data_IF_242390638159
#
_entry.id   IF_242390638159
#
_cell.length_a   1.000
_cell.length_b   1.000
_cell.length_c   1.000
_cell.angle_alpha   90.00
_cell.angle_beta   90.00
_cell.angle_gamma   90.00
#
_symmetry.space_group_name_H-M   'P 1'
#
loop_
_entity.id
_entity.type
_entity.pdbx_description
1 polymer ?
#
# COMPACT_ATOMS: atom_id res chain seq x y z
N UNK A 1 -37.83 4.52 9.11
CA UNK A 1 -36.87 4.32 8.61
C UNK A 1 -36.54 5.87 8.03
N UNK A 2 -35.37 6.13 8.57
CA UNK A 2 -33.94 5.94 9.38
C UNK A 2 -33.69 6.85 10.48
N UNK A 3 -33.35 6.14 11.60
CA UNK A 3 -32.73 7.04 12.93
C UNK A 3 -31.50 6.79 12.99
N UNK A 4 -31.07 5.62 12.48
CA UNK A 4 -29.93 4.30 12.59
C UNK A 4 -28.57 5.22 12.02
N UNK A 5 -28.74 5.62 10.43
CA UNK A 5 -28.04 6.60 9.82
C UNK A 5 -27.29 7.61 10.27
N UNK A 6 -28.05 8.70 11.28
CA UNK A 6 -27.38 10.04 11.32
C UNK A 6 -27.02 9.62 12.76
N UNK A 7 -27.63 8.29 13.85
CA UNK A 7 -26.45 8.60 15.00
C UNK A 7 -24.96 8.04 14.69
N UNK A 8 -24.59 7.12 13.55
CA UNK A 8 -23.46 6.51 13.12
C UNK A 8 -22.79 7.87 12.77
N UNK A 9 -22.66 8.69 11.72
CA UNK A 9 -22.39 9.99 11.48
C UNK A 9 -22.13 10.97 12.37
N UNK A 10 -23.08 11.44 13.12
CA UNK A 10 -22.71 12.35 14.32
C UNK A 10 -21.86 11.60 15.20
N UNK A 11 -21.63 9.99 15.35
CA UNK A 11 -20.92 9.23 16.32
C UNK A 11 -19.43 9.59 15.18
N UNK A 12 -18.92 9.27 14.39
CA UNK A 12 -18.04 9.86 13.47
C UNK A 12 -17.25 10.78 13.50
N UNK A 13 -18.54 11.89 13.46
CA UNK A 13 -18.03 13.55 13.63
C UNK A 13 -17.55 14.12 14.54
N UNK A 14 -18.17 13.48 16.19
CA UNK A 14 -17.23 13.86 17.40
C UNK A 14 -16.07 12.56 17.63
N UNK A 15 -15.69 11.94 16.82
CA UNK A 15 -14.52 11.01 17.23
C UNK A 15 -13.55 11.49 16.48
N UNK A 16 -13.92 11.77 15.30
CA UNK A 16 -13.10 12.43 14.09
C UNK A 16 -11.49 14.05 14.76
N UNK A 17 -11.88 14.59 15.74
CA UNK A 17 -10.74 15.13 16.64
C UNK A 17 -9.56 14.25 17.08
N UNK A 18 -10.12 13.04 17.86
CA UNK A 18 -9.29 11.69 18.64
C UNK A 18 -8.47 11.44 17.49
N UNK A 19 -9.11 11.12 16.04
CA UNK A 19 -8.57 10.10 15.16
C UNK A 19 -7.44 11.20 14.71
N UNK A 20 -7.89 12.44 13.96
CA UNK A 20 -6.30 14.09 13.38
C UNK A 20 -5.22 13.60 15.36
N UNK A 21 -5.48 13.37 16.10
CA UNK A 21 -4.82 13.79 17.26
C UNK A 21 -3.73 12.32 17.23
N UNK A 22 -4.07 11.15 16.85
CA UNK A 22 -4.09 9.92 17.34
C UNK A 22 -2.89 10.04 15.87
N UNK A 23 -3.21 10.39 14.57
CA UNK A 23 -2.60 9.84 13.12
C UNK A 23 -1.39 10.76 13.68
N UNK A 24 -1.92 12.48 14.09
CA UNK A 24 -0.80 13.56 14.12
C UNK A 24 0.27 12.51 15.34
N UNK A 25 0.37 11.77 16.05
CA UNK A 25 1.38 10.77 16.75
C UNK A 25 1.80 9.83 15.84
N UNK A 26 1.12 9.42 15.35
CA UNK A 26 1.48 7.96 14.18
C UNK A 26 2.77 9.05 13.37
N UNK A 27 2.41 10.24 12.40
CA UNK A 27 3.31 10.55 11.56
C UNK A 27 4.04 11.61 12.15
N UNK A 28 4.66 12.00 13.54
CA UNK A 28 5.75 12.12 13.73
C UNK A 28 6.29 11.06 14.55
N UNK A 29 5.86 10.24 14.88
CA UNK A 29 6.55 8.63 15.17
C UNK A 29 7.53 8.27 13.44
N UNK A 30 6.61 7.88 12.90
CA UNK A 30 6.72 8.16 11.35
C UNK A 30 8.29 9.14 10.61
N UNK A 31 8.72 10.33 10.60
CA UNK A 31 9.31 11.08 11.05
C UNK A 31 10.69 10.98 12.07
N UNK A 32 10.10 10.62 13.24
CA UNK A 32 11.49 10.15 13.61
C UNK A 32 12.59 8.71 13.42
N UNK A 33 11.33 7.83 13.28
CA UNK A 33 11.80 6.61 13.06
C UNK A 33 13.09 6.02 11.39
N UNK A 34 12.09 7.23 10.67
CA UNK A 34 13.00 7.30 9.50
C UNK A 34 14.22 7.81 9.88
N UNK A 35 14.71 9.22 10.60
CA UNK A 35 15.99 9.86 10.57
C UNK A 35 16.73 9.21 11.37
N UNK A 36 16.13 8.01 12.18
CA UNK A 36 16.80 6.80 13.13
C UNK A 36 17.03 5.81 12.47
N UNK A 37 16.24 5.50 11.17
CA UNK A 37 16.68 4.42 10.05
C UNK A 37 17.70 5.10 9.19
N UNK A 38 18.18 6.34 8.93
CA UNK A 38 19.08 7.21 7.98
C UNK A 38 20.38 6.39 8.62
N UNK A 39 20.68 6.84 9.86
CA UNK A 39 22.08 6.45 10.78
C UNK A 39 22.11 5.21 10.69
N UNK A 40 20.82 3.99 10.79
CA UNK A 40 21.15 3.04 11.10
C UNK A 40 20.07 1.98 9.84
N UNK A 41 20.48 1.96 8.43
CA UNK A 41 19.80 1.32 7.44
C UNK A 41 19.26 0.06 7.56
N UNK A 42 20.60 -0.78 8.12
CA UNK A 42 20.35 -2.19 8.39
C UNK A 42 19.23 -2.72 9.85
N UNK A 43 18.93 -1.60 10.15
CA UNK A 43 17.87 -1.88 11.63
C UNK A 43 16.46 -2.22 11.20
N UNK A 44 16.55 -3.27 11.31
CA UNK A 44 15.03 -4.10 11.01
C UNK A 44 13.95 -4.21 12.45
N UNK A 45 14.55 -3.19 13.32
CA UNK A 45 13.18 -3.13 14.49
C UNK A 45 12.98 -1.71 14.35
N UNK A 46 13.62 -0.98 13.36
CA UNK A 46 13.05 0.37 13.15
C UNK A 46 12.10 0.27 12.09
N UNK A 47 12.78 -0.53 10.89
CA UNK A 47 11.56 -0.73 9.66
C UNK A 47 10.42 -1.28 10.21
N UNK A 48 10.31 -2.64 11.05
CA UNK A 48 9.08 -3.09 11.36
C UNK A 48 8.35 -2.11 12.45
N UNK A 49 9.09 -0.95 12.73
CA UNK A 49 8.29 0.39 13.56
C UNK A 49 7.53 1.24 12.59
N UNK A 50 7.94 1.49 11.62
CA UNK A 50 7.79 2.83 10.95
C UNK A 50 6.60 1.85 10.07
N UNK A 51 6.57 1.14 9.28
CA UNK A 51 5.73 -0.09 8.84
C UNK A 51 4.14 -0.23 9.88
N UNK A 52 4.55 -0.41 10.98
CA UNK A 52 3.90 -0.16 11.41
C UNK A 52 2.60 1.00 12.11
N UNK A 53 3.64 1.58 12.18
CA UNK A 53 2.81 3.33 12.08
C UNK A 53 1.98 3.98 11.10
N UNK A 54 2.75 3.04 9.42
CA UNK A 54 2.00 3.54 8.59
C UNK A 54 0.67 2.35 8.60
N UNK A 55 0.79 1.59 8.82
CA UNK A 55 -0.36 0.73 9.13
C UNK A 55 -1.50 1.20 10.22
N UNK A 56 -1.13 1.71 11.08
CA UNK A 56 -2.00 2.38 12.00
C UNK A 56 -2.55 3.20 11.40
N UNK A 57 -2.19 4.55 10.68
CA UNK A 57 -2.64 5.51 9.73
C UNK A 57 -3.60 5.18 8.82
N UNK A 58 -3.25 3.98 7.88
CA UNK A 58 -4.41 3.75 7.06
C UNK A 58 -5.21 2.92 7.69
N UNK A 59 -4.93 2.08 8.79
CA UNK A 59 -6.34 1.45 9.46
C UNK A 59 -7.30 1.87 9.79
N UNK A 60 -6.94 2.85 11.06
CA UNK A 60 -7.58 4.04 11.40
C UNK A 60 -8.69 4.61 10.63
N UNK A 61 -7.72 5.40 9.47
CA UNK A 61 -8.35 6.36 8.10
C UNK A 61 -9.86 4.76 7.84
N UNK A 62 -9.14 4.25 7.55
CA UNK A 62 -10.14 3.05 6.97
C UNK A 62 -11.34 3.25 8.17
N UNK A 63 -11.63 2.92 9.24
CA UNK A 63 -12.75 3.18 10.44
C UNK A 63 -13.68 4.49 9.67
N UNK A 64 -12.57 6.21 9.86
CA UNK A 64 -13.99 6.68 9.69
C UNK A 64 -13.52 7.00 7.68
N UNK A 65 -13.66 6.43 6.84
CA UNK A 65 -13.98 6.30 5.67
C UNK A 65 -13.25 7.34 4.76
N UNK A 66 -11.56 7.29 5.46
CA UNK A 66 -10.56 8.60 4.77
C UNK A 66 -10.05 8.05 3.36
N UNK A 67 -10.91 7.54 2.60
CA UNK A 67 -10.39 6.95 1.35
C UNK A 67 -9.14 7.67 0.33
N UNK A 68 -8.73 8.68 0.78
CA UNK A 68 -7.53 9.30 0.20
C UNK A 68 -6.19 9.17 0.80
N UNK A 69 -6.47 9.21 2.41
CA UNK A 69 -5.25 8.52 3.32
C UNK A 69 -5.16 7.06 3.13
N UNK A 70 -6.43 6.44 3.27
CA UNK A 70 -5.92 4.49 2.76
C UNK A 70 -5.39 4.35 1.37
N UNK A 71 -5.97 4.81 0.36
CA UNK A 71 -5.05 4.67 -0.56
C UNK A 71 -3.90 5.18 -0.74
N UNK A 72 -3.42 6.21 -0.26
CA UNK A 72 -1.70 6.97 -0.38
C UNK A 72 -1.48 6.40 0.60
N UNK A 73 -1.60 5.90 1.84
CA UNK A 73 -0.51 5.07 2.67
C UNK A 73 -0.94 3.41 2.34
N UNK A 74 -1.46 3.02 1.24
CA UNK A 74 -1.24 1.82 0.98
C UNK A 74 0.07 1.38 0.23
N UNK A 75 0.29 2.80 -0.88
CA UNK A 75 1.17 2.48 -1.76
C UNK A 75 2.71 2.94 -0.59
N UNK A 76 2.86 3.73 0.47
CA UNK A 76 3.52 4.02 1.05
C UNK A 76 3.95 2.19 1.59
N UNK A 77 2.83 2.02 2.30
CA UNK A 77 2.87 0.59 2.61
C UNK A 77 3.96 -0.63 1.98
N UNK A 78 3.08 -0.71 0.51
CA UNK A 78 4.03 -1.44 -0.83
C UNK A 78 5.42 -0.93 -0.86
N UNK A 79 5.88 0.30 -0.95
CA UNK A 79 7.09 0.61 -0.40
C UNK A 79 8.03 -0.29 0.20
N UNK A 80 7.24 0.08 1.63
CA UNK A 80 8.08 -1.03 2.62
C UNK A 80 8.35 -2.03 3.27
N UNK A 81 7.03 -2.41 2.78
CA UNK A 81 7.09 -4.66 2.63
C UNK A 81 7.95 -4.84 1.78
N UNK A 82 8.34 -4.41 0.39
CA UNK A 82 9.58 -4.41 -0.42
C UNK A 82 10.86 -4.32 0.62
N UNK A 83 10.88 -3.35 1.43
CA UNK A 83 11.76 -3.01 2.10
C UNK A 83 12.32 -4.21 3.26
N UNK A 84 11.19 -4.39 3.69
CA UNK A 84 11.22 -5.38 4.83
C UNK A 84 11.38 -6.98 4.46
N UNK A 85 11.10 -7.11 3.33
CA UNK A 85 11.34 -8.52 2.25
C UNK A 85 12.96 -8.46 2.09
N UNK A 86 13.57 -6.87 1.99
CA UNK A 86 14.92 -7.10 1.71
C UNK A 86 15.40 -7.13 0.21
N UNK A 87 13.91 -6.47 -0.66
CA UNK A 87 13.98 -6.35 -2.36
C UNK A 87 14.29 -4.77 -2.63
N UNK A 88 14.40 -3.66 -1.59
CA UNK A 88 14.98 -2.44 -1.89
C UNK A 88 15.91 -2.00 -0.67
N UNK A 89 16.85 -1.85 -0.50
CA UNK A 89 17.74 -1.29 0.58
C UNK A 89 17.49 0.47 0.68
N UNK A 90 17.59 0.64 1.65
CA UNK A 90 17.30 2.16 2.28
C UNK A 90 18.50 3.38 1.54
N UNK A 91 18.15 3.82 1.02
CA UNK A 91 18.56 4.99 0.30
C UNK A 91 18.60 6.57 0.82
N UNK A 92 19.49 7.52 0.64
CA UNK A 92 18.76 9.10 0.75
C UNK A 92 17.57 9.50 0.28
N UNK A 93 17.56 9.12 -1.09
CA UNK A 93 16.52 9.42 -1.97
C UNK A 93 14.99 8.56 -1.68
N UNK A 94 15.69 7.19 -0.94
CA UNK A 94 14.25 6.80 -0.79
C UNK A 94 13.65 7.31 0.36
N UNK A 95 14.76 7.83 1.49
CA UNK A 95 14.49 8.22 2.84
C UNK A 95 13.64 9.84 2.53
N UNK A 96 13.67 10.33 1.68
CA UNK A 96 13.64 12.10 1.10
C UNK A 96 11.94 12.07 0.94
N UNK A 97 11.54 10.43 0.06
CA UNK A 97 10.66 10.24 -0.71
C UNK A 97 9.63 9.87 0.64
N UNK A 98 10.06 9.03 1.14
CA UNK A 98 9.35 8.78 2.53
C UNK A 98 8.65 9.42 3.46
N UNK A 99 9.99 10.96 3.70
CA UNK A 99 9.54 11.86 4.42
C UNK A 99 8.28 13.04 3.77
N UNK A 100 8.58 13.20 2.33
CA UNK A 100 7.36 13.80 1.42
C UNK A 100 6.22 13.20 1.36
N UNK A 101 6.66 11.87 1.52
CA UNK A 101 5.00 11.10 1.70
C UNK A 101 4.64 11.09 2.92
N UNK A 102 4.89 11.21 4.24
CA UNK A 102 5.02 11.51 5.60
C UNK A 102 4.17 13.06 5.64
N UNK A 103 4.61 14.07 5.13
CA UNK A 103 3.95 15.35 4.66
C UNK A 103 2.55 15.31 4.05
N UNK A 104 2.40 14.65 2.94
CA UNK A 104 1.65 14.00 2.27
C UNK A 104 0.39 13.63 2.90
N UNK A 105 0.42 12.64 4.29
CA UNK A 105 -0.35 11.85 4.88
C UNK A 105 -0.68 12.96 5.74
N UNK A 106 0.18 13.37 6.52
CA UNK A 106 -0.36 14.64 7.36
C UNK A 106 -1.17 15.71 6.30
N UNK A 107 -0.54 16.16 5.30
CA UNK A 107 -1.77 17.27 5.03
C UNK A 107 -3.07 16.44 4.52
N UNK A 108 -3.49 15.26 3.82
CA UNK A 108 -4.59 14.59 3.93
C UNK A 108 -5.28 13.92 5.06
N UNK A 109 -4.58 14.14 5.78
CA UNK A 109 -5.14 14.37 7.57
C UNK A 109 -6.19 15.19 8.16
N UNK A 110 -5.01 16.51 7.97
CA UNK A 110 -5.56 17.94 8.64
C UNK A 110 -6.42 17.68 7.85
N UNK A 111 -6.79 17.55 6.62
CA UNK A 111 -7.61 18.22 5.12
C UNK A 111 -8.90 17.27 5.31
N UNK A 112 -8.58 15.96 5.88
CA UNK A 112 -9.91 15.08 6.37
C UNK A 112 -11.38 15.21 6.05
N UNK A 113 -11.67 16.77 6.46
CA UNK A 113 -12.72 17.38 6.70
C UNK A 113 -13.47 18.40 5.56
N UNK A 114 -12.33 18.77 5.26
CA UNK A 114 -12.17 19.65 4.21
C UNK A 114 -11.79 19.50 2.82
N UNK A 115 -12.82 18.77 1.75
CA UNK A 115 -12.60 18.58 0.71
C UNK A 115 -12.12 19.97 -0.57
N UNK A 116 -12.46 21.44 -0.04
CA UNK A 116 -12.13 22.40 -0.61
C UNK A 116 -10.41 22.55 -0.76
N UNK A 117 -9.56 21.77 0.37
CA UNK A 117 -8.66 22.40 0.15
C UNK A 117 -7.37 21.57 -0.32
N UNK A 118 -7.99 20.09 -0.75
CA UNK A 118 -7.15 19.42 -1.97
C UNK A 118 -7.54 20.54 -3.40
N UNK A 119 -6.17 21.02 -3.29
CA UNK A 119 -6.09 21.94 -4.89
C UNK A 119 -5.70 21.14 -5.93
N UNK A 120 -5.92 21.81 -7.75
CA UNK A 120 -4.96 20.87 -8.72
C UNK A 120 -3.74 20.49 -8.05
N UNK A 121 -2.79 21.43 -7.44
CA UNK A 121 -1.21 21.40 -7.54
C UNK A 121 -0.70 20.55 -6.93
N UNK A 122 -2.03 20.48 -5.59
CA UNK A 122 -1.46 19.32 -4.78
C UNK A 122 -1.97 17.73 -5.14
N UNK A 123 -2.87 17.64 -5.89
CA UNK A 123 -3.32 16.68 -6.51
C UNK A 123 -2.14 16.02 -6.95
N UNK A 124 -1.70 16.98 -8.29
CA UNK A 124 -0.50 16.93 -9.16
C UNK A 124 0.45 16.46 -8.50
N UNK A 125 1.31 17.19 -7.17
CA UNK A 125 2.76 16.93 -6.09
C UNK A 125 2.23 15.35 -5.71
N UNK A 126 0.46 15.04 -5.23
CA UNK A 126 0.65 13.56 -4.69
C UNK A 126 -0.05 11.84 -5.93
N UNK A 127 -0.01 13.14 -7.04
CA UNK A 127 0.22 11.77 -8.31
C UNK A 127 2.11 11.50 -8.76
N UNK A 128 2.55 12.82 -8.56
CA UNK A 128 3.86 12.40 -8.95
C UNK A 128 4.90 11.59 -7.60
N UNK A 129 4.32 11.74 -6.58
CA UNK A 129 4.63 10.64 -5.53
C UNK A 129 4.54 9.20 -5.54
N UNK A 130 2.91 9.24 -5.63
CA UNK A 130 2.02 7.83 -6.03
C UNK A 130 3.50 6.95 -7.52
N UNK A 131 3.18 8.23 -8.38
CA UNK A 131 4.22 7.65 -9.49
C UNK A 131 5.84 7.18 -8.97
N UNK A 132 6.48 7.85 -8.27
CA UNK A 132 7.91 7.71 -7.67
C UNK A 132 7.61 6.24 -6.67
N UNK A 133 6.70 6.51 -5.69
CA UNK A 133 6.46 5.33 -5.24
C UNK A 133 5.98 3.68 -5.86
N UNK A 134 5.03 3.88 -6.62
CA UNK A 134 5.06 2.83 -8.03
C UNK A 134 6.15 2.13 -8.52
N UNK A 135 7.09 3.06 -9.32
CA UNK A 135 8.10 2.78 -9.47
C UNK A 135 9.25 2.30 -9.14
N UNK A 136 9.28 2.31 -7.72
CA UNK A 136 10.59 1.89 -6.84
C UNK A 136 9.72 0.63 -6.72
N UNK A 137 8.33 0.53 -5.92
CA UNK A 137 7.76 -0.80 -5.89
C UNK A 137 8.02 -1.79 -6.75
N UNK A 138 7.96 -1.76 -8.26
CA UNK A 138 7.46 -2.05 -9.45
C UNK A 138 9.47 -2.31 -9.78
N UNK A 139 10.42 -1.56 -9.86
CA UNK A 139 11.57 -1.32 -10.28
C UNK A 139 12.44 -2.72 -10.39
N UNK A 140 12.37 -3.04 -8.74
CA UNK A 140 13.26 -4.26 -8.61
C UNK A 140 13.16 -5.70 -9.20
N UNK A 141 12.13 -5.75 -9.90
CA UNK A 141 11.86 -7.60 -10.72
C UNK A 141 12.57 -6.89 -11.94
N UNK A 142 13.49 -5.99 -12.09
CA UNK A 142 14.51 -6.29 -13.72
C UNK A 142 15.70 -5.97 -13.41
N UNK A 143 16.21 -7.29 -12.64
CA UNK A 143 17.68 -7.11 -12.39
C UNK A 143 18.26 -8.68 -12.94
N UNK A 144 17.53 -9.59 -13.84
CA UNK A 144 17.57 -10.62 -14.34
C UNK A 144 17.74 -10.83 -15.87
N UNK A 145 19.16 -10.29 -16.40
CA UNK A 145 19.33 -10.76 -18.09
C UNK A 145 21.20 -11.42 -17.79
N UNK A 146 21.88 -12.48 -18.13
CA UNK A 146 20.76 -13.34 -19.09
C UNK A 146 21.44 -14.68 -18.43
N UNK A 147 21.25 -15.74 -18.10
CA UNK A 147 22.07 -16.96 -18.12
C UNK A 147 21.76 -17.40 -19.67
N UNK A 148 22.63 -17.36 -20.42
CA UNK A 148 23.33 -17.59 -21.64
C UNK A 148 23.19 -19.20 -22.02
N UNK A 149 22.11 -19.82 -22.59
CA UNK A 149 22.23 -21.11 -22.98
C UNK A 149 23.44 -20.69 -24.22
N UNK A 150 24.11 -21.99 -24.38
CA UNK A 150 24.08 -22.66 -25.57
C UNK A 150 23.78 -24.24 -25.75
N UNK A 151 22.61 -24.75 -26.54
CA UNK A 151 22.64 -26.24 -26.23
C UNK A 151 21.69 -26.96 -27.12
N UNK A 152 21.90 -26.08 -28.38
CA UNK A 152 20.44 -26.68 -29.42
C UNK A 152 20.43 -28.04 -29.53
N UNK A 153 19.15 -28.59 -29.46
CA UNK A 153 18.11 -29.62 -30.58
C UNK A 153 19.14 -30.78 -31.65
N UNK A 154 18.37 -31.26 -31.84
CA UNK A 154 17.06 -31.60 -32.47
C UNK A 154 16.48 -32.19 -31.71
N UNK A 155 14.79 -33.02 -31.79
CA UNK A 155 13.58 -32.57 -33.02
C UNK A 155 12.09 -32.79 -31.87
N UNK A 156 11.20 -32.08 -32.80
CA UNK A 156 10.53 -31.96 -33.70
C UNK A 156 9.57 -31.35 -33.74
N UNK A 157 8.81 -30.91 -34.57
CA UNK A 157 8.29 -30.00 -35.09
C UNK A 157 7.44 -30.85 -36.22
N UNK A 158 5.59 -30.77 -36.65
CA UNK A 158 4.73 -28.91 -36.92
C UNK A 158 3.95 -28.38 -36.14
N UNK A 159 3.17 -27.28 -36.02
CA UNK A 159 2.82 -26.38 -36.49
C UNK A 159 1.35 -26.76 -36.42
N UNK A 160 0.17 -26.25 -36.29
CA UNK A 160 -0.98 -25.59 -37.01
C UNK A 160 -1.73 -24.78 -35.88
N UNK A 161 -2.07 -23.42 -35.84
CA UNK A 161 -3.32 -22.95 -36.04
C UNK A 161 -4.03 -22.72 -34.35
N UNK A 162 -3.57 -21.49 -33.83
CA UNK A 162 -4.53 -20.43 -33.30
C UNK A 162 -5.21 -20.55 -32.32
N UNK A 163 -5.13 -21.60 -30.91
CA UNK A 163 -5.72 -21.95 -30.12
C UNK A 163 -5.49 -20.54 -28.32
N UNK A 164 -6.79 -20.43 -28.33
CA UNK A 164 -6.80 -19.35 -26.96
C UNK A 164 -5.57 -19.96 -26.01
N UNK A 165 -4.84 -19.56 -25.26
CA UNK A 165 -4.27 -20.28 -23.98
C UNK A 165 -4.98 -19.92 -23.11
N UNK A 166 -6.09 -20.99 -22.53
CA UNK A 166 -6.75 -20.83 -21.34
C UNK A 166 -6.15 -21.50 -20.47
N UNK A 167 -5.98 -20.75 -18.90
CA UNK A 167 -5.27 -21.11 -17.93
C UNK A 167 -6.45 -21.58 -17.27
N UNK A 168 -6.38 -22.66 -16.33
CA UNK A 168 -7.18 -23.99 -15.40
C UNK A 168 -6.40 -23.22 -14.09
N UNK A 169 -7.50 -22.44 -13.54
CA UNK A 169 -7.14 -21.93 -11.95
C UNK A 169 -7.85 -22.76 -11.19
N UNK A 170 -7.67 -23.28 -10.12
CA UNK A 170 -8.49 -24.18 -8.86
C UNK A 170 -7.65 -23.86 -8.13
N UNK A 171 -8.91 -23.61 -7.34
CA UNK A 171 -8.41 -23.60 -5.36
C UNK A 171 -9.76 -24.56 -4.81
N UNK A 172 -9.61 -25.03 -3.52
CA UNK A 172 -9.91 -26.14 -2.56
C UNK A 172 -10.28 -25.07 -0.97
N UNK A 173 -11.20 -24.80 -0.42
CA UNK A 173 -11.32 -24.69 0.37
C UNK A 173 -11.23 -25.51 1.63
N UNK A 174 -10.94 -25.12 2.90
CA UNK A 174 -11.52 -25.98 4.23
C UNK A 174 -12.67 -26.11 4.69
N UNK A 175 -12.94 -26.32 5.38
CA UNK A 175 -14.72 -27.35 5.77
C UNK A 175 -15.38 -26.44 6.82
N UNK A 176 -14.05 -24.91 7.42
CA UNK A 176 -14.73 -24.27 8.30
C UNK A 176 -15.25 -23.06 7.39
N UNK A 177 -14.75 -22.99 5.89
CA UNK A 177 -14.67 -21.81 5.12
C UNK A 177 -15.69 -20.95 5.84
N UNK A 178 -17.30 -21.47 5.19
CA UNK A 178 -18.05 -20.52 5.82
C UNK A 178 -18.43 -20.23 6.96
N UNK A 179 -17.61 -20.86 8.11
CA UNK A 179 -17.62 -20.23 9.37
C UNK A 179 -17.36 -19.36 9.71
N UNK A 180 -16.62 -18.38 8.76
CA UNK A 180 -15.38 -17.33 9.27
C UNK A 180 -16.33 -16.23 8.10
N UNK A 181 -16.93 -16.34 7.77
CA UNK A 181 -17.73 -15.25 7.33
C UNK A 181 -17.13 -15.14 5.74
N UNK A 182 -16.12 -16.07 5.43
CA UNK A 182 -15.80 -16.08 4.14
C UNK A 182 -16.81 -16.59 3.32
N UNK A 183 -16.86 -15.89 2.04
CA UNK A 183 -17.50 -16.32 0.57
C UNK A 183 -16.63 -16.52 -0.43
N UNK A 184 -16.59 -17.97 -0.89
CA UNK A 184 -15.70 -18.49 -1.83
C UNK A 184 -16.08 -18.26 -3.41
N UNK A 185 -17.18 -17.63 -3.66
CA UNK A 185 -17.81 -17.06 -4.47
C UNK A 185 -17.40 -15.56 -4.71
N UNK A 186 -16.41 -14.73 -3.97
CA UNK A 186 -16.75 -13.52 -4.47
C UNK A 186 -15.25 -13.36 -4.69
N UNK A 187 -14.30 -14.54 -4.40
CA UNK A 187 -12.82 -14.28 -5.33
C UNK A 187 -12.68 -14.75 -6.21
N UNK A 188 -14.21 -15.60 -7.08
CA UNK A 188 -14.25 -15.91 -8.82
C UNK A 188 -15.02 -14.45 -8.86
N UNK A 189 -15.20 -13.42 -7.87
CA UNK A 189 -15.96 -12.54 -9.07
C UNK A 189 -14.95 -11.30 -8.84
N UNK A 190 -13.60 -11.52 -8.52
CA UNK A 190 -12.39 -10.58 -8.70
C UNK A 190 -11.60 -11.16 -9.82
N UNK A 191 -11.58 -12.31 -10.63
CA UNK A 191 -10.87 -13.21 -11.13
C UNK A 191 -11.59 -13.07 -12.83
#
# INVERSE_FOLDING_TARGET
MSNYTNSDQDFIAAAMPAFISEAAEQIEAIETLLLELEEQPDNRELLDSLFRCAHTVKGSAGIFGLHRVVEFTHHVETLLDRMRDGVIDLTPEISTLLLQCNDQIKFLVDTAADDSADTVELRDLRADLVIQLRALSEGSASDVEPITAPGQTPEAEPSALGGARVWGVSARFGQDTFRNGMDPLSIARYL
#
